data_IF_173181245042
#
_entry.id   IF_173181245042
#
_cell.length_a   1.000
_cell.length_b   1.000
_cell.length_c   1.000
_cell.angle_alpha   90.00
_cell.angle_beta   90.00
_cell.angle_gamma   90.00
#
_symmetry.space_group_name_H-M   'P 1'
#
loop_
_entity.id
_entity.type
_entity.pdbx_description
1 polymer ?
#
# COMPACT_ATOMS: atom_id res chain seq x y z
N UNK A 1 -5.33 -23.31 -13.31
CA UNK A 1 -4.88 -22.27 -13.17
C UNK A 1 -3.30 -21.96 -12.39
N UNK A 2 -2.38 -22.35 -12.57
CA UNK A 2 -1.25 -21.56 -12.27
C UNK A 2 -0.40 -20.45 -12.16
N UNK A 3 -0.66 -20.23 -11.07
CA UNK A 3 -0.72 -18.35 -10.76
C UNK A 3 0.99 -18.08 -9.97
N UNK A 4 1.86 -17.28 -10.40
CA UNK A 4 2.83 -17.11 -10.15
C UNK A 4 3.48 -15.90 -9.32
N UNK A 5 4.60 -15.87 -8.32
CA UNK A 5 4.93 -14.65 -7.84
C UNK A 5 3.97 -14.44 -6.83
N UNK A 6 2.90 -15.13 -6.54
CA UNK A 6 2.35 -14.50 -5.26
C UNK A 6 1.85 -15.23 -4.11
N UNK A 7 1.39 -15.31 -3.17
CA UNK A 7 0.88 -16.29 -2.12
C UNK A 7 -0.86 -16.02 -2.49
N UNK A 8 -1.41 -16.58 -2.07
CA UNK A 8 -2.84 -17.03 -2.16
C UNK A 8 -4.04 -15.98 -1.50
N UNK A 9 -4.65 -15.15 -2.60
CA UNK A 9 -5.45 -14.76 -2.05
C UNK A 9 -6.94 -14.54 -2.58
N UNK A 10 -7.18 -15.50 -3.80
CA UNK A 10 -8.88 -15.19 -4.54
C UNK A 10 -9.07 -16.97 -4.37
N UNK A 11 -9.52 -17.28 -3.23
CA UNK A 11 -9.95 -18.48 -3.36
C UNK A 11 -11.31 -19.02 -4.04
N UNK A 12 -12.05 -17.98 -4.55
CA UNK A 12 -13.38 -18.02 -5.11
C UNK A 12 -14.22 -18.16 -6.35
N UNK A 13 -13.31 -18.56 -7.03
CA UNK A 13 -13.09 -18.75 -8.40
C UNK A 13 -13.83 -20.40 -9.24
N UNK A 14 -14.28 -20.10 -10.06
CA UNK A 14 -14.96 -21.98 -10.54
C UNK A 14 -14.00 -22.75 -11.03
N UNK A 15 -12.55 -22.21 -11.10
CA UNK A 15 -11.36 -22.80 -12.05
C UNK A 15 -10.35 -23.09 -10.36
N UNK A 16 -9.97 -24.03 -10.10
CA UNK A 16 -8.77 -24.62 -9.14
C UNK A 16 -7.71 -23.26 -9.81
N UNK A 17 -6.98 -22.64 -8.52
CA UNK A 17 -5.77 -22.18 -8.52
C UNK A 17 -4.46 -22.38 -8.14
N UNK A 18 -4.08 -22.91 -8.52
CA UNK A 18 -2.49 -23.26 -7.96
C UNK A 18 -1.57 -21.43 -7.82
N UNK A 19 -1.19 -21.66 -6.71
CA UNK A 19 0.08 -20.40 -6.26
C UNK A 19 1.28 -20.92 -6.21
N UNK A 20 2.19 -20.48 -6.96
CA UNK A 20 3.46 -20.86 -7.26
C UNK A 20 4.25 -19.52 -6.44
N UNK A 21 4.47 -19.27 -5.32
CA UNK A 21 5.00 -17.76 -4.63
C UNK A 21 6.40 -17.61 -5.35
N UNK A 22 7.34 -18.10 -5.90
CA UNK A 22 8.69 -17.88 -6.66
C UNK A 22 9.35 -17.34 -5.17
N UNK A 23 9.34 -17.89 -4.26
CA UNK A 23 10.50 -18.00 -3.29
C UNK A 23 12.03 -17.40 -3.45
N UNK A 24 12.43 -16.66 -2.98
CA UNK A 24 14.06 -16.48 -3.34
C UNK A 24 14.67 -18.09 -2.68
N UNK A 25 15.46 -18.53 -3.20
CA UNK A 25 16.39 -19.85 -2.71
C UNK A 25 17.60 -19.26 -1.62
N UNK A 26 18.23 -18.03 -2.24
CA UNK A 26 19.39 -17.76 -1.53
C UNK A 26 19.21 -15.99 -0.93
N UNK A 27 19.87 -16.33 0.31
CA UNK A 27 19.36 -15.55 1.29
C UNK A 27 20.70 -14.17 1.40
N UNK A 28 21.80 -14.61 0.88
CA UNK A 28 23.07 -13.89 1.27
C UNK A 28 22.73 -12.17 0.41
N UNK A 29 21.66 -11.92 -0.49
CA UNK A 29 21.50 -10.60 -0.83
C UNK A 29 21.38 -10.08 0.50
N UNK A 30 20.10 -10.54 0.79
CA UNK A 30 19.29 -10.10 2.03
C UNK A 30 20.35 -9.76 3.42
N UNK A 31 20.90 -10.84 3.67
CA UNK A 31 21.97 -10.76 4.95
C UNK A 31 23.30 -9.60 4.95
N UNK A 32 23.67 -9.67 3.59
CA UNK A 32 24.65 -8.88 3.05
C UNK A 32 24.37 -7.52 3.49
N UNK A 33 23.25 -7.16 4.16
CA UNK A 33 22.71 -5.54 4.46
C UNK A 33 22.33 -6.03 6.14
N UNK A 34 22.47 -6.99 6.50
CA UNK A 34 21.99 -6.96 8.11
C UNK A 34 22.81 -5.93 9.24
N UNK A 35 24.32 -5.87 8.90
CA UNK A 35 25.69 -5.25 9.41
C UNK A 35 25.31 -3.89 9.25
N UNK A 36 24.41 -3.17 8.16
CA UNK A 36 24.40 -1.70 8.07
C UNK A 36 23.15 -1.23 8.82
N UNK A 37 22.30 -1.94 9.34
CA UNK A 37 21.08 -1.86 9.78
C UNK A 37 21.14 -1.18 11.52
N UNK A 38 22.31 -1.57 12.55
CA UNK A 38 22.34 -0.64 13.57
C UNK A 38 22.66 1.01 13.20
N UNK A 39 23.48 1.38 12.27
CA UNK A 39 23.89 2.05 11.92
C UNK A 39 22.49 2.97 11.16
N UNK A 40 21.71 2.38 10.57
CA UNK A 40 21.04 3.22 9.99
C UNK A 40 19.76 3.71 10.49
N UNK A 41 19.27 2.74 11.48
CA UNK A 41 18.10 3.17 12.41
C UNK A 41 18.65 3.57 13.64
N UNK A 42 20.14 4.12 13.80
CA UNK A 42 20.47 5.44 15.28
C UNK A 42 20.12 4.50 16.30
N UNK A 43 19.64 5.70 17.18
CA UNK A 43 18.97 4.88 18.42
C UNK A 43 17.88 4.65 18.67
N UNK A 44 17.23 3.82 17.95
CA UNK A 44 16.02 2.44 17.43
C UNK A 44 16.36 1.68 17.99
N UNK A 45 15.88 0.54 18.71
CA UNK A 45 16.13 -0.49 19.48
C UNK A 45 14.84 -1.67 19.21
N UNK A 46 13.99 -1.39 19.24
CA UNK A 46 13.05 -2.12 18.79
C UNK A 46 12.35 -2.11 17.12
N UNK A 47 12.22 -2.77 16.38
CA UNK A 47 12.00 -2.76 14.94
C UNK A 47 10.92 -3.33 15.22
N UNK A 48 9.98 -3.18 14.20
CA UNK A 48 8.87 -3.79 13.40
C UNK A 48 8.99 -4.39 12.17
N UNK A 49 8.72 -5.56 11.95
CA UNK A 49 9.85 -6.59 10.29
C UNK A 49 8.10 -6.86 9.58
N UNK A 50 8.20 -6.35 8.22
CA UNK A 50 7.28 -6.48 7.31
C UNK A 50 8.50 -7.33 6.21
N UNK A 51 7.76 -7.93 5.28
CA UNK A 51 8.49 -8.86 4.33
C UNK A 51 7.84 -9.23 3.06
N UNK A 52 8.32 -8.79 1.82
CA UNK A 52 7.03 -9.57 1.06
C UNK A 52 7.37 -11.17 0.42
N UNK A 53 6.07 -11.69 -0.10
CA UNK A 53 6.40 -13.33 0.12
C UNK A 53 7.71 -13.91 -0.69
N UNK A 54 8.31 -13.28 -1.79
CA UNK A 54 9.47 -14.01 -1.94
C UNK A 54 10.79 -14.03 -0.75
N UNK A 55 10.85 -12.73 -0.07
CA UNK A 55 11.88 -13.12 1.55
C UNK A 55 11.46 -13.75 2.50
N UNK A 56 9.75 -14.57 2.72
CA UNK A 56 9.55 -15.26 3.56
C UNK A 56 10.42 -16.18 4.45
N UNK A 57 10.91 -16.90 3.77
CA UNK A 57 11.81 -17.86 4.33
C UNK A 57 13.08 -17.70 5.10
N UNK A 58 13.68 -16.70 4.48
CA UNK A 58 14.67 -15.90 5.23
C UNK A 58 15.07 -15.43 6.57
N UNK A 59 13.53 -15.07 6.70
CA UNK A 59 12.78 -13.77 8.01
C UNK A 59 13.41 -14.21 8.93
N UNK A 60 13.31 -15.89 9.58
CA UNK A 60 13.54 -16.03 10.76
C UNK A 60 15.11 -15.69 10.98
N UNK A 61 15.84 -16.23 10.08
CA UNK A 61 17.30 -16.22 9.92
C UNK A 61 17.95 -14.94 10.01
N UNK A 62 17.08 -13.88 9.02
CA UNK A 62 17.34 -12.68 9.32
C UNK A 62 17.36 -11.96 10.25
N UNK A 63 15.87 -11.84 11.19
CA UNK A 63 16.07 -11.66 12.57
C UNK A 63 17.14 -11.92 13.50
N UNK A 64 17.00 -13.28 13.36
CA UNK A 64 18.00 -13.55 14.39
C UNK A 64 19.48 -13.36 14.06
N UNK A 65 20.05 -12.60 12.84
CA UNK A 65 21.80 -11.92 12.48
C UNK A 65 21.21 -10.56 13.36
N UNK A 66 19.91 -10.23 12.99
CA UNK A 66 19.65 -8.96 13.13
C UNK A 66 19.36 -8.28 14.84
N UNK A 67 19.21 -9.80 15.59
CA UNK A 67 19.34 -9.88 17.15
C UNK A 67 20.48 -9.49 17.45
N UNK A 68 21.48 -10.53 17.05
CA UNK A 68 23.05 -10.41 17.29
C UNK A 68 23.68 -9.12 17.25
N UNK A 69 22.82 -8.42 16.53
CA UNK A 69 23.43 -7.21 16.60
C UNK A 69 22.86 -5.94 17.62
N UNK A 70 22.10 -6.56 18.45
CA UNK A 70 21.23 -5.72 19.44
C UNK A 70 19.99 -5.16 19.05
N UNK A 71 19.87 -5.20 18.12
CA UNK A 71 18.32 -4.83 17.74
C UNK A 71 17.47 -5.68 17.88
N UNK A 72 16.20 -5.03 18.84
CA UNK A 72 15.22 -6.17 19.09
C UNK A 72 13.78 -6.26 17.85
N UNK A 73 13.82 -7.51 17.22
CA UNK A 73 12.83 -7.27 16.30
C UNK A 73 10.98 -8.06 16.77
N UNK A 74 9.86 -6.68 16.29
CA UNK A 74 8.87 -7.52 16.68
C UNK A 74 8.00 -7.94 15.36
N UNK A 75 7.39 -9.01 15.19
CA UNK A 75 6.47 -9.54 14.44
C UNK A 75 5.04 -9.11 14.46
N UNK A 76 4.31 -8.85 13.92
CA UNK A 76 2.75 -8.79 13.84
C UNK A 76 2.31 -10.03 13.50
N UNK A 77 1.15 -10.07 13.71
CA UNK A 77 0.11 -10.51 13.22
C UNK A 77 -0.23 -11.04 11.84
N UNK A 78 -0.98 -12.13 11.17
CA UNK A 78 -1.32 -12.27 9.70
C UNK A 78 -2.40 -11.96 9.68
N UNK A 79 -2.90 -11.75 8.24
CA UNK A 79 -3.86 -11.46 8.24
C UNK A 79 -4.87 -12.09 7.08
N UNK A 80 -6.03 -11.43 6.57
CA UNK A 80 -6.70 -12.99 5.37
C UNK A 80 -5.97 -12.18 3.66
N UNK A 81 -5.29 -11.17 3.44
CA UNK A 81 -4.23 -10.94 2.17
C UNK A 81 -3.06 -11.34 2.36
N UNK A 82 -2.70 -11.54 3.79
CA UNK A 82 -1.32 -11.58 3.96
C UNK A 82 -1.22 -12.74 4.90
N UNK A 83 -0.82 -14.28 4.34
CA UNK A 83 -1.39 -15.34 5.24
C UNK A 83 -0.32 -15.85 5.93
N UNK A 84 0.82 -15.32 5.50
CA UNK A 84 2.21 -15.67 5.98
C UNK A 84 2.44 -14.41 7.23
N UNK A 85 3.24 -15.37 8.33
CA UNK A 85 3.55 -14.50 9.29
C UNK A 85 4.58 -12.95 8.93
N UNK A 86 4.45 -11.89 9.12
CA UNK A 86 5.59 -10.45 9.14
C UNK A 86 5.11 -10.85 7.56
N UNK A 87 4.46 -10.71 6.48
CA UNK A 87 3.89 -10.71 5.13
C UNK A 87 3.29 -9.30 5.74
N UNK A 88 4.11 -8.18 4.14
CA UNK A 88 3.11 -7.22 3.62
C UNK A 88 2.87 -7.53 2.26
N UNK A 89 2.12 -6.71 1.61
CA UNK A 89 1.79 -6.06 0.40
C UNK A 89 1.58 -5.05 -0.05
N UNK A 90 1.45 -4.38 -1.14
CA UNK A 90 0.80 -3.09 -1.01
C UNK A 90 -0.31 -2.12 -0.77
N UNK A 91 -0.81 -3.18 -0.30
CA UNK A 91 -2.43 -3.07 -0.02
C UNK A 91 -2.77 -3.41 1.65
N UNK A 92 -1.48 -4.02 2.14
CA UNK A 92 -2.11 -4.70 3.24
C UNK A 92 -0.97 -4.55 4.46
N UNK A 93 -1.10 -3.59 5.29
CA UNK A 93 0.07 -3.87 6.64
C UNK A 93 -0.20 -3.62 7.78
N UNK A 94 -1.50 -4.63 8.15
CA UNK A 94 -2.27 -5.45 9.07
C UNK A 94 -1.00 -5.97 10.41
N UNK A 95 -0.15 -6.42 9.73
CA UNK A 95 1.02 -6.78 10.38
C UNK A 95 1.49 -6.09 11.18
N UNK A 96 2.34 -5.13 10.60
CA UNK A 96 2.79 -3.45 11.20
C UNK A 96 2.08 -3.00 12.02
N UNK A 97 0.76 -2.61 12.26
CA UNK A 97 -0.36 -2.27 13.16
C UNK A 97 -0.77 -3.19 14.04
N UNK A 98 -0.61 -4.09 14.32
CA UNK A 98 -0.72 -4.96 15.18
C UNK A 98 0.31 -4.77 16.35
N UNK A 99 1.35 -3.73 16.03
CA UNK A 99 2.61 -4.00 17.21
C UNK A 99 2.69 -2.21 16.77
N UNK A 100 2.40 -1.72 16.45
CA UNK A 100 2.80 -0.62 16.74
C UNK A 100 3.19 0.23 17.81
N UNK A 101 2.67 -0.07 18.90
CA UNK A 101 2.76 0.79 19.72
C UNK A 101 4.23 0.03 20.44
N UNK A 102 4.27 -0.93 20.09
CA UNK A 102 5.20 -1.67 20.62
C UNK A 102 7.09 -1.53 20.00
N UNK A 103 7.17 -0.39 18.86
CA UNK A 103 7.97 -0.45 17.45
C UNK A 103 8.56 1.43 17.67
N UNK A 104 9.83 1.38 17.48
CA UNK A 104 10.53 2.87 16.85
C UNK A 104 10.69 2.56 16.08
N UNK A 105 10.37 2.10 15.12
CA UNK A 105 10.47 2.31 13.77
C UNK A 105 10.11 0.86 12.79
N UNK A 106 9.84 0.74 11.95
CA UNK A 106 10.14 -0.34 10.88
C UNK A 106 10.82 -0.64 9.73
N UNK A 107 11.01 -2.12 9.92
CA UNK A 107 11.99 -2.61 8.63
C UNK A 107 11.38 -3.50 7.45
N UNK A 108 10.98 -2.50 6.44
CA UNK A 108 10.14 -3.67 5.35
C UNK A 108 11.22 -4.08 4.33
N UNK A 109 10.68 -5.50 4.23
CA UNK A 109 11.96 -6.48 3.35
C UNK A 109 11.36 -6.56 2.18
N UNK A 110 11.92 -6.23 0.77
CA UNK A 110 11.44 -6.21 -0.47
C UNK A 110 11.51 -4.59 -1.26
N UNK A 111 11.12 -4.20 -2.07
CA UNK A 111 10.72 -3.17 -2.59
C UNK A 111 10.57 -1.85 -2.35
N UNK A 112 10.60 -0.99 -2.32
CA UNK A 112 10.43 0.49 -2.17
C UNK A 112 8.92 0.59 -1.75
N UNK A 113 8.34 0.37 -3.41
CA UNK A 113 6.94 0.40 -3.14
C UNK A 113 6.35 0.10 -1.74
N UNK A 114 6.51 -1.19 -1.30
CA UNK A 114 6.20 -1.48 -0.29
C UNK A 114 6.55 -0.59 1.14
N UNK A 115 7.51 -0.45 1.17
CA UNK A 115 7.95 0.92 2.18
C UNK A 115 7.22 2.22 2.06
N UNK A 116 7.34 2.60 0.79
CA UNK A 116 6.50 4.07 0.65
C UNK A 116 4.67 3.88 1.45
N UNK A 117 4.44 2.60 1.46
CA UNK A 117 3.03 2.45 1.44
C UNK A 117 2.65 2.34 3.15
N UNK A 118 3.63 1.69 3.65
CA UNK A 118 4.02 1.29 5.04
C UNK A 118 4.22 3.00 5.64
N UNK A 119 4.91 3.68 5.42
CA UNK A 119 5.04 5.10 5.67
C UNK A 119 4.22 5.64 5.81
N UNK A 120 3.29 5.90 4.54
CA UNK A 120 2.03 6.94 4.51
C UNK A 120 0.61 6.22 4.96
N UNK A 121 1.03 4.91 6.04
CA UNK A 121 -0.32 4.57 6.48
C UNK A 121 0.38 3.76 8.02
N UNK A 122 1.49 4.47 8.35
CA UNK A 122 2.02 4.36 9.51
C UNK A 122 2.28 5.40 10.52
N UNK A 123 2.71 5.59 11.62
CA UNK A 123 2.70 6.62 12.34
C UNK A 123 4.48 6.53 12.62
N UNK A 124 5.29 5.22 12.37
CA UNK A 124 6.32 5.27 12.97
C UNK A 124 7.38 5.20 11.81
N UNK A 125 8.16 5.51 11.27
CA UNK A 125 9.53 5.72 10.71
C UNK A 125 9.88 4.58 9.84
N UNK A 126 10.34 4.47 8.85
CA UNK A 126 10.14 3.46 7.72
C UNK A 126 11.61 3.22 6.96
N UNK A 127 12.03 2.02 7.10
CA UNK A 127 13.38 2.29 6.52
C UNK A 127 12.86 0.74 5.32
N UNK A 128 13.61 0.66 4.61
CA UNK A 128 13.63 -0.54 2.92
C UNK A 128 14.67 -1.05 2.93
N UNK A 129 14.52 -2.31 3.29
CA UNK A 129 15.87 -3.31 2.90
C UNK A 129 15.39 -4.00 1.54
N UNK A 130 16.06 -3.51 0.47
CA UNK A 130 15.95 -3.91 -0.81
C UNK A 130 17.00 -5.25 -1.33
N UNK A 131 16.91 -6.15 -1.17
CA UNK A 131 17.89 -7.07 -1.19
C UNK A 131 18.13 -7.14 -2.92
N UNK A 132 17.63 -7.20 -3.84
CA UNK A 132 17.64 -7.27 -5.55
C UNK A 132 18.59 -5.64 -5.38
N UNK A 133 18.18 -4.22 -5.18
CA UNK A 133 18.85 -3.32 -5.02
C UNK A 133 20.53 -3.37 -4.43
N UNK A 134 20.31 -3.97 -3.36
CA UNK A 134 21.43 -3.97 -2.05
C UNK A 134 21.15 -2.94 -1.34
N UNK A 135 20.14 -2.25 -0.81
CA UNK A 135 19.99 -0.82 -0.56
C UNK A 135 19.58 -1.07 1.10
N UNK A 136 19.69 -0.38 1.67
CA UNK A 136 19.28 0.07 2.90
C UNK A 136 18.68 2.14 2.82
N UNK A 137 17.42 2.29 3.11
CA UNK A 137 17.26 3.77 3.03
C UNK A 137 15.81 3.59 3.68
N UNK A 138 15.81 4.99 4.26
CA UNK A 138 14.26 5.49 4.97
C UNK A 138 13.54 6.34 3.84
N UNK A 139 12.55 5.77 4.08
CA UNK A 139 11.27 6.15 3.19
C UNK A 139 10.19 7.78 3.52
N UNK A 140 10.60 8.44 4.48
CA UNK A 140 10.01 9.11 5.29
C UNK A 140 9.30 10.35 4.68
N UNK A 141 10.38 10.96 4.23
CA UNK A 141 10.63 12.45 3.74
C UNK A 141 9.75 11.84 1.74
N UNK A 142 9.77 10.81 1.60
CA UNK A 142 9.47 10.51 0.31
C UNK A 142 7.87 10.02 0.58
N UNK A 143 7.36 9.57 1.52
CA UNK A 143 5.90 9.16 2.05
C UNK A 143 5.59 10.96 2.46
N UNK A 144 6.30 11.80 3.13
CA UNK A 144 5.90 13.36 3.44
C UNK A 144 5.65 13.75 1.95
N UNK A 145 6.32 13.71 1.20
CA UNK A 145 6.39 14.30 -0.66
C UNK A 145 4.83 13.94 -1.51
N UNK A 146 4.68 12.39 -0.93
CA UNK A 146 3.58 12.09 -1.84
C UNK A 146 2.19 12.49 -0.82
N UNK A 147 2.47 12.61 0.12
CA UNK A 147 1.09 12.77 1.04
C UNK A 147 1.08 14.64 0.46
N UNK A 148 1.92 15.36 0.35
CA UNK A 148 1.36 16.72 0.03
C UNK A 148 0.85 16.61 -1.32
N UNK A 149 1.87 15.72 -2.31
CA UNK A 149 0.72 15.93 -4.08
C UNK A 149 -0.95 15.49 -3.48
N UNK A 150 -1.12 14.47 -2.98
CA UNK A 150 -1.64 13.75 -2.64
C UNK A 150 -3.40 14.93 -2.07
N UNK A 151 -2.93 15.68 -1.14
CA UNK A 151 -3.17 16.23 -0.63
C UNK A 151 -3.60 18.07 -1.56
N UNK A 152 -2.91 17.80 -2.33
CA UNK A 152 -2.82 19.01 -3.61
C UNK A 152 -3.67 18.03 -4.66
N UNK A 153 -3.86 17.24 -4.51
CA UNK A 153 -4.94 16.51 -5.71
C UNK A 153 -6.56 16.40 -4.92
N UNK A 154 -6.37 16.10 -4.24
CA UNK A 154 -7.60 16.47 -3.16
C UNK A 154 -8.29 18.05 -3.20
N UNK A 155 -7.20 18.73 -3.54
CA UNK A 155 -7.96 20.80 -3.49
C UNK A 155 -8.50 20.63 -4.76
N UNK A 156 -7.84 20.26 -5.97
CA UNK A 156 -8.18 20.24 -7.44
C UNK A 156 -9.70 19.24 -7.47
N UNK A 157 -9.62 17.81 -6.98
CA UNK A 157 -10.89 17.23 -6.75
C UNK A 157 -11.72 18.30 -6.30
N UNK A 158 -12.06 18.87 -5.63
CA UNK A 158 -13.04 19.33 -4.97
C UNK A 158 -13.88 20.43 -5.92
N UNK A 159 -13.12 20.97 -6.72
CA UNK A 159 -13.56 21.97 -7.60
C UNK A 159 -13.67 20.99 -9.02
N UNK A 160 -13.51 20.06 -9.02
CA UNK A 160 -14.01 19.26 -10.55
C UNK A 160 -15.68 18.86 -10.35
N UNK A 161 -16.86 19.19 -10.86
CA UNK A 161 -18.57 18.58 -10.96
C UNK A 161 -18.38 17.29 -11.49
N UNK A 162 -17.75 16.49 -12.40
CA UNK A 162 -18.59 15.98 -12.92
C UNK A 162 -17.38 14.41 -12.81
N UNK A 163 -17.86 13.43 -12.05
CA UNK A 163 -16.71 12.84 -11.57
C UNK A 163 -16.99 11.45 -11.91
N UNK A 164 -15.66 10.45 -12.39
CA UNK A 164 -16.05 8.79 -12.66
C UNK A 164 -15.84 7.99 -11.51
N UNK A 165 -16.62 7.25 -10.91
CA UNK A 165 -16.13 6.35 -9.84
C UNK A 165 -15.68 5.05 -10.71
N UNK A 166 -14.42 4.74 -10.34
CA UNK A 166 -13.68 3.44 -11.11
C UNK A 166 -14.12 1.89 -10.39
N UNK A 167 -14.49 1.27 -10.94
CA UNK A 167 -14.66 -0.21 -10.14
C UNK A 167 -14.28 -1.04 -11.15
N UNK A 168 -13.14 -1.53 -10.59
CA UNK A 168 -12.50 -2.87 -11.53
C UNK A 168 -12.99 -4.16 -11.31
N UNK A 169 -13.13 -4.71 -12.97
CA UNK A 169 -13.73 -6.43 -12.64
C UNK A 169 -12.78 -7.52 -12.36
N UNK A 170 -11.36 -6.72 -12.05
CA UNK A 170 -10.61 -7.98 -11.78
C UNK A 170 -10.83 -8.85 -10.14
N UNK A 171 -10.41 -10.07 -9.97
CA UNK A 171 -10.34 -10.76 -8.40
C UNK A 171 -9.68 -9.94 -7.32
N UNK A 172 -10.39 -9.57 -6.50
CA UNK A 172 -9.85 -9.08 -5.52
C UNK A 172 -9.58 -7.52 -5.31
N UNK A 173 -9.94 -6.87 -6.45
CA UNK A 173 -10.07 -5.25 -6.68
C UNK A 173 -11.53 -5.15 -7.09
N UNK A 174 -12.47 -5.78 -6.96
CA UNK A 174 -14.14 -5.65 -6.76
C UNK A 174 -14.56 -4.95 -5.88
N UNK A 175 -15.00 -3.56 -5.72
CA UNK A 175 -15.33 -2.73 -4.33
C UNK A 175 -16.49 -2.29 -5.39
N UNK A 176 -17.28 -3.36 -5.39
CA UNK A 176 -18.52 -2.34 -6.39
C UNK A 176 -19.92 -1.91 -4.92
N UNK A 177 -19.68 -2.67 -3.65
CA UNK A 177 -20.41 -1.78 -2.50
C UNK A 177 -19.93 -0.18 -2.48
N UNK A 178 -18.83 -0.19 -2.30
CA UNK A 178 -17.92 0.51 -1.92
C UNK A 178 -18.26 1.83 -3.06
N UNK A 179 -17.58 1.93 -4.31
CA UNK A 179 -18.33 2.98 -5.23
C UNK A 179 -19.47 3.22 -5.16
N UNK A 180 -20.45 2.22 -4.89
CA UNK A 180 -22.08 2.81 -4.94
C UNK A 180 -22.50 3.80 -3.60
N UNK A 181 -21.61 3.15 -2.57
CA UNK A 181 -21.45 4.51 -1.61
C UNK A 181 -20.63 5.76 -1.87
N UNK A 182 -19.92 5.55 -2.35
CA UNK A 182 -19.20 6.86 -2.89
C UNK A 182 -19.89 7.48 -3.49
N UNK A 183 -20.43 6.74 -5.13
CA UNK A 183 -21.13 7.41 -5.90
C UNK A 183 -22.51 8.50 -5.03
N UNK A 184 -23.08 7.59 -4.43
CA UNK A 184 -24.18 8.20 -3.44
C UNK A 184 -23.55 9.45 -2.50
N UNK A 185 -22.52 9.80 -1.84
CA UNK A 185 -21.75 10.85 -0.93
C UNK A 185 -21.45 11.95 -2.15
N UNK A 186 -20.92 11.85 -3.59
CA UNK A 186 -20.46 12.61 -4.38
C UNK A 186 -21.85 13.65 -4.80
N UNK A 187 -23.09 12.67 -4.92
CA UNK A 187 -24.39 13.28 -5.22
C UNK A 187 -24.92 13.68 -4.25
N UNK A 188 -24.95 13.97 -3.03
CA UNK A 188 -25.44 14.77 -1.76
C UNK A 188 -24.41 16.04 -1.64
N UNK A 189 -22.88 15.89 -2.01
CA UNK A 189 -21.77 16.91 -1.98
C UNK A 189 -22.79 18.11 -3.53
N UNK A 190 -23.38 17.92 -4.03
CA UNK A 190 -23.33 18.37 -5.64
C UNK A 190 -22.98 18.11 -6.68
N UNK A 191 -21.80 16.66 -6.62
CA UNK A 191 -21.35 16.74 -7.59
C UNK A 191 -22.46 15.54 -8.85
N UNK A 192 -22.19 15.38 -9.83
CA UNK A 192 -22.74 14.52 -10.72
C UNK A 192 -21.52 13.46 -11.10
N UNK A 193 -22.04 12.31 -10.24
CA UNK A 193 -21.00 11.03 -10.65
C UNK A 193 -21.70 9.94 -11.36
N UNK A 194 -20.42 9.45 -12.12
CA UNK A 194 -21.13 8.02 -12.67
C UNK A 194 -20.42 6.76 -12.17
N UNK A 195 -20.63 5.67 -12.60
CA UNK A 195 -20.08 4.59 -11.92
C UNK A 195 -19.16 4.16 -13.32
N UNK A 196 -18.53 3.71 -12.89
CA UNK A 196 -17.31 2.93 -14.42
C UNK A 196 -16.28 1.91 -14.33
N UNK A 197 -16.80 1.06 -15.13
CA UNK A 197 -16.53 -0.46 -14.62
C UNK A 197 -14.91 -0.70 -15.59
N UNK A 198 -13.97 -0.90 -15.08
CA UNK A 198 -12.55 -1.44 -15.89
C UNK A 198 -12.09 -2.57 -15.41
N UNK A 199 -11.18 -2.87 -16.59
CA UNK A 199 -10.35 -4.61 -16.27
C UNK A 199 -9.07 -3.39 -16.28
N UNK A 200 -8.20 -3.01 -17.08
CA UNK A 200 -7.16 -2.58 -16.83
C UNK A 200 -7.43 -0.73 -16.90
N UNK A 201 -6.79 0.57 -16.12
CA UNK A 201 -7.16 1.27 -16.05
C UNK A 201 -5.76 1.82 -16.99
N UNK A 202 -5.89 2.78 -18.47
CA UNK A 202 -5.52 3.37 -19.00
C UNK A 202 -5.53 4.99 -19.13
N UNK A 203 -4.46 5.62 -18.67
CA UNK A 203 -4.05 6.93 -18.58
C UNK A 203 -5.07 7.34 -19.90
N UNK A 204 -4.41 7.01 -21.48
CA UNK A 204 -5.36 7.57 -22.64
C UNK A 204 -6.64 7.20 -22.80
N UNK A 205 -7.50 6.64 -21.59
CA UNK A 205 -8.61 6.35 -21.57
C UNK A 205 -9.98 7.09 -21.19
N UNK A 206 -8.87 7.07 -19.92
CA UNK A 206 -9.41 8.50 -18.76
C UNK A 206 -9.30 9.66 -19.16
N UNK A 207 -8.42 9.89 -19.83
CA UNK A 207 -8.21 11.06 -20.71
C UNK A 207 -9.01 11.69 -21.73
N UNK A 208 -9.56 10.59 -22.25
CA UNK A 208 -10.68 11.28 -23.47
C UNK A 208 -12.01 11.09 -22.99
N UNK A 209 -12.56 10.75 -21.43
CA UNK A 209 -13.97 10.69 -21.56
C UNK A 209 -14.35 11.88 -20.68
N UNK A 210 -15.62 12.28 -20.46
CA UNK A 210 -16.27 13.63 -20.27
C UNK A 210 -16.00 13.92 -18.32
N UNK A 211 -15.36 13.28 -17.57
CA UNK A 211 -14.50 13.01 -16.33
C UNK A 211 -14.11 14.11 -16.02
N UNK A 212 -14.08 15.02 -14.86
CA UNK A 212 -12.95 16.39 -14.92
C UNK A 212 -12.07 15.71 -13.44
N UNK A 213 -12.71 14.34 -12.72
CA UNK A 213 -11.83 13.72 -12.14
C UNK A 213 -12.28 12.64 -11.54
N UNK A 214 -11.43 11.68 -11.04
CA UNK A 214 -11.92 9.94 -10.80
C UNK A 214 -11.94 9.49 -9.41
N UNK A 215 -12.33 8.58 -8.71
CA UNK A 215 -12.19 7.62 -7.61
C UNK A 215 -11.89 6.67 -8.20
N UNK A 216 -10.53 6.31 -7.49
CA UNK A 216 -10.32 5.14 -7.57
C UNK A 216 -10.71 3.76 -6.75
N UNK A 217 -11.54 2.65 -6.69
CA UNK A 217 -11.50 1.84 -5.64
C UNK A 217 -11.26 0.51 -6.11
N UNK A 218 -10.48 0.00 -7.24
CA UNK A 218 -9.60 -0.61 -7.81
C UNK A 218 -8.80 -0.76 -6.64
N UNK A 219 -7.01 -0.69 -7.53
CA UNK A 219 -5.61 -1.06 -6.67
C UNK A 219 -5.43 0.34 -6.00
N UNK A 220 -5.46 0.58 -4.83
CA UNK A 220 -4.14 1.70 -4.57
C UNK A 220 -3.27 2.60 -5.02
N UNK A 221 -2.52 1.56 -5.48
CA UNK A 221 -1.16 1.74 -6.50
C UNK A 221 -1.34 2.91 -7.50
N UNK A 222 -2.42 3.04 -8.08
CA UNK A 222 -2.93 3.94 -9.63
C UNK A 222 -2.90 4.77 -8.91
N UNK A 223 -3.28 5.44 -7.79
CA UNK A 223 -3.56 6.80 -7.18
C UNK A 223 -2.21 7.42 -6.00
N UNK A 224 -1.40 6.17 -5.90
CA UNK A 224 -0.39 6.73 -5.38
C UNK A 224 0.81 6.47 -6.11
N UNK A 225 1.06 5.78 -6.65
CA UNK A 225 2.33 5.69 -7.57
C UNK A 225 2.01 6.19 -9.33
N UNK A 226 1.36 5.89 -9.91
CA UNK A 226 0.48 6.13 -10.88
C UNK A 226 0.29 7.72 -10.97
N UNK A 227 -0.81 8.34 -10.18
CA UNK A 227 -1.31 9.81 -10.67
C UNK A 227 -0.50 10.40 -11.73
N UNK A 228 0.75 10.52 -11.28
CA UNK A 228 1.22 11.91 -12.06
C UNK A 228 1.36 11.13 -13.71
N UNK A 229 0.87 9.67 -14.27
CA UNK A 229 0.67 9.53 -15.51
C UNK A 229 -0.93 9.82 -15.94
N UNK A 230 -1.60 10.36 -15.15
CA UNK A 230 -2.98 10.70 -15.29
C UNK A 230 -2.91 12.40 -15.30
N UNK A 231 -3.69 13.01 -16.05
CA UNK A 231 -3.42 14.52 -16.14
C UNK A 231 -5.19 14.73 -14.89
N UNK A 232 -6.07 13.96 -14.95
CA UNK A 232 -7.00 14.54 -14.30
C UNK A 232 -6.66 13.93 -12.30
N UNK A 233 -7.29 14.30 -11.41
CA UNK A 233 -7.19 13.71 -9.86
C UNK A 233 -7.76 12.22 -9.94
N UNK A 234 -7.13 11.02 -9.66
CA UNK A 234 -7.64 10.18 -9.12
C UNK A 234 -7.26 9.43 -7.77
N UNK A 235 -8.45 9.94 -6.87
CA UNK A 235 -8.54 10.03 -5.89
C UNK A 235 -9.03 8.84 -5.12
N UNK A 236 -8.08 8.20 -4.07
CA UNK A 236 -8.64 7.29 -2.90
C UNK A 236 -9.96 7.43 -2.36
N UNK A 237 -10.90 6.46 -1.70
CA UNK A 237 -11.96 6.79 -1.20
C UNK A 237 -11.66 7.21 0.30
N UNK A 238 -10.82 7.04 0.91
CA UNK A 238 -10.82 7.85 1.87
C UNK A 238 -10.30 9.76 1.50
N UNK A 239 -9.35 9.52 0.69
CA UNK A 239 -9.39 11.18 -0.14
C UNK A 239 -10.44 11.94 -0.14
N UNK A 240 -11.51 10.78 -1.05
CA UNK A 240 -12.61 11.29 -1.47
C UNK A 240 -13.79 11.70 -0.63
N UNK A 241 -13.81 11.21 0.41
CA UNK A 241 -14.55 11.39 2.24
C UNK A 241 -13.48 12.84 2.54
N UNK A 242 -12.49 13.28 2.41
CA UNK A 242 -11.87 14.38 2.87
C UNK A 242 -12.81 15.02 1.78
N UNK A 243 -12.50 15.41 0.77
CA UNK A 243 -12.95 15.86 -0.70
C UNK A 243 -14.30 16.36 -0.35
N UNK A 244 -15.07 15.67 0.65
CA UNK A 244 -16.52 16.10 0.53
C UNK A 244 -16.80 16.03 1.86
N UNK A 245 -15.57 17.02 2.74
CA UNK A 245 -15.98 17.01 4.22
C UNK A 245 -16.36 15.79 5.15
N UNK A 246 -16.38 15.10 5.10
CA UNK A 246 -16.43 13.83 5.28
C UNK A 246 -15.60 13.15 6.63
N UNK A 247 -14.29 13.06 6.38
CA UNK A 247 -13.32 13.00 6.68
C UNK A 247 -12.26 14.25 7.12
N UNK A 248 -11.23 13.96 8.12
CA UNK A 248 -10.41 15.64 7.62
C UNK A 248 -8.90 14.76 7.61
N UNK A 249 -8.32 15.25 7.22
CA UNK A 249 -6.88 15.10 6.55
C UNK A 249 -5.81 14.36 7.75
N UNK A 250 -5.79 15.08 8.91
CA UNK A 250 -5.05 15.03 9.72
C UNK A 250 -5.44 13.82 10.81
N UNK A 251 -6.64 12.94 10.79
CA UNK A 251 -7.24 11.98 11.09
C UNK A 251 -7.07 10.96 10.24
N UNK A 252 -6.76 10.97 9.03
CA UNK A 252 -6.89 10.04 7.94
C UNK A 252 -5.31 9.79 7.16
N UNK A 253 -4.28 10.37 7.19
CA UNK A 253 -3.07 9.91 7.03
C UNK A 253 -2.38 9.27 8.29
N UNK A 254 -1.26 8.39 7.89
CA UNK A 254 -0.83 7.27 9.12
C UNK A 254 -1.49 6.83 10.06
N UNK A 255 -2.63 6.07 9.55
CA UNK A 255 -3.53 5.54 9.64
C UNK A 255 -3.94 4.15 8.64
N UNK A 256 -4.35 3.28 9.09
CA UNK A 256 -4.74 1.39 8.71
C UNK A 256 -5.74 2.06 7.37
N UNK A 257 -6.19 3.09 7.63
CA UNK A 257 -7.93 2.90 6.83
C UNK A 257 -7.42 3.91 5.75
N UNK A 258 -5.87 4.41 5.44
CA UNK A 258 -5.22 5.57 4.32
C UNK A 258 -6.01 4.90 3.03
N UNK A 259 -4.87 3.65 2.89
CA UNK A 259 -4.99 2.95 1.53
C UNK A 259 -6.40 1.99 1.18
N UNK A 260 -7.22 1.81 2.11
CA UNK A 260 -8.20 0.92 1.98
C UNK A 260 -9.12 1.55 1.14
N UNK A 261 -9.46 0.87 -0.05
CA UNK A 261 -10.08 1.23 -0.91
C UNK A 261 -11.88 0.89 -0.86
#
# INVERSE_FOLDING_TARGET
IIHMGHAGFANNGELPVFYMECRITDPKPLLDIVDKIPEAIGEKKTVGIGATIQWIDFLDLFLEKLEEKGVKCVIGRRSHKTPYRGQVVGCEYACLWSIIDEIDCSIIIGSRFHGVGASITTPKPVYVVDPEMKRLYEVNSEAEEILKRRYAWIQVFKNSNRIGVLISTKPGQKKFSTAVKLKSILEECGKEADLLTVDELNVDQLDNLPYEAYVNTACPRLSIEDQMKFRSPLLLPSETLIACGRLRWENTIYCRKYLIT
#
